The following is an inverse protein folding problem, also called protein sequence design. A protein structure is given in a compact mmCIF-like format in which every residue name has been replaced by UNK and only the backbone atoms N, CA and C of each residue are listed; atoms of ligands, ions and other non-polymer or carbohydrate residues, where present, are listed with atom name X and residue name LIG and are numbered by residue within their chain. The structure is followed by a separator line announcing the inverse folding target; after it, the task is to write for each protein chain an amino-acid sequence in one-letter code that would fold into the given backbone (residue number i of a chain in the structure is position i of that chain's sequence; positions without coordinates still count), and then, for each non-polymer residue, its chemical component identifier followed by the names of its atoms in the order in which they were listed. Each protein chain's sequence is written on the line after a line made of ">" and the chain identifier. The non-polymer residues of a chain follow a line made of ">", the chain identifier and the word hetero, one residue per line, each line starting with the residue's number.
data_IF_716645421778
#
_entry.id   IF_716645421778
#
_cell.length_a   1.000
_cell.length_b   1.000
_cell.length_c   1.000
_cell.angle_alpha   90.00
_cell.angle_beta   90.00
_cell.angle_gamma   90.00
#
_symmetry.space_group_name_H-M   'P 1'
#
loop_
_entity.id
_entity.type
_entity.pdbx_description
1 polymer ?
#
# COMPACT_ATOMS: atom_id res chain seq x y z
N UNK A 1 2.40 12.25 2.25
CA UNK A 1 1.44 11.23 1.37
C UNK A 1 0.70 11.07 2.58
N UNK A 2 -0.70 10.87 1.93
CA UNK A 2 -1.81 10.14 3.38
C UNK A 2 -1.86 8.47 1.87
N UNK A 3 -2.06 7.31 2.67
CA UNK A 3 -2.29 6.20 2.23
C UNK A 3 -3.22 5.52 2.80
N UNK A 4 -4.27 4.89 1.66
CA UNK A 4 -5.24 4.05 2.56
C UNK A 4 -5.41 2.78 2.19
N UNK A 5 -4.97 1.38 3.66
CA UNK A 5 -4.81 0.25 3.28
C UNK A 5 -6.61 -0.44 3.99
N UNK A 6 -6.69 -1.21 2.59
CA UNK A 6 -7.98 -1.49 2.98
C UNK A 6 -8.07 -3.70 2.35
N UNK A 7 -8.13 -4.08 3.48
CA UNK A 7 -8.48 -5.45 3.45
C UNK A 7 -10.13 -6.00 2.89
N UNK A 8 -9.45 -6.14 1.59
CA UNK A 8 -10.47 -7.02 0.79
C UNK A 8 -10.57 -8.42 0.84
N UNK A 9 -11.55 -9.23 1.22
CA UNK A 9 -11.39 -10.78 1.54
C UNK A 9 -10.20 -11.65 2.13
N UNK A 10 -9.16 -11.50 1.21
CA UNK A 10 -7.94 -12.32 1.37
C UNK A 10 -6.52 -11.53 0.98
N UNK A 11 -6.44 -10.50 1.09
CA UNK A 11 -5.34 -9.60 0.46
C UNK A 11 -5.76 -7.95 0.83
N UNK A 12 -4.52 -7.28 1.15
CA UNK A 12 -4.53 -5.90 1.21
C UNK A 12 -4.68 -4.95 -0.04
N UNK A 13 -5.16 -4.01 -0.23
CA UNK A 13 -5.63 -2.88 -1.44
C UNK A 13 -5.00 -2.02 -0.55
N UNK A 14 -3.76 -0.42 -1.37
CA UNK A 14 -3.26 0.11 -0.95
C UNK A 14 -3.89 1.09 -2.17
N UNK A 15 -4.28 2.57 -1.97
CA UNK A 15 -4.97 3.46 -2.41
C UNK A 15 -4.00 4.68 -1.90
N UNK A 16 -3.84 5.43 -2.68
CA UNK A 16 -3.14 6.69 -2.86
C UNK A 16 -3.93 7.78 -2.11
N UNK A 17 -3.58 8.83 -1.75
CA UNK A 17 -4.85 10.34 -1.23
C UNK A 17 -5.85 10.40 -2.10
N UNK A 18 -5.83 9.92 -3.86
CA UNK A 18 -6.52 10.18 -4.35
C UNK A 18 -7.96 9.50 -4.65
N UNK A 19 -8.08 8.29 -3.88
CA UNK A 19 -8.47 7.27 -3.55
C UNK A 19 -8.01 6.25 -5.05
N UNK A 20 -6.52 6.23 -5.56
CA UNK A 20 -6.57 5.76 -6.85
C UNK A 20 -5.74 4.47 -6.29
N UNK A 21 -6.13 3.30 -6.71
CA UNK A 21 -5.42 2.12 -6.42
C UNK A 21 -4.19 2.00 -6.17
N UNK A 22 -3.21 1.60 -6.05
CA UNK A 22 -1.95 1.84 -5.89
C UNK A 22 -1.02 0.14 -6.73
N UNK A 23 -1.64 -0.84 -5.57
CA UNK A 23 -1.19 -2.09 -5.42
C UNK A 23 -1.90 -3.07 -4.34
N UNK A 24 -2.06 -4.16 -4.96
CA UNK A 24 -2.15 -5.17 -3.76
C UNK A 24 -1.37 -6.31 -3.12
N UNK A 25 -1.49 -6.20 -2.07
CA UNK A 25 -0.30 -7.20 -1.16
C UNK A 25 -1.21 -8.53 -0.59
N UNK A 26 -0.54 -9.32 0.40
CA UNK A 26 -1.47 -10.28 0.82
C UNK A 26 -1.73 -9.86 1.75
N UNK A 27 -0.81 -9.21 2.94
CA UNK A 27 -0.83 -8.90 4.03
C UNK A 27 -0.66 -7.35 4.53
N UNK A 28 -0.73 -7.03 5.27
CA UNK A 28 -0.37 -5.35 6.01
C UNK A 28 1.13 -5.42 6.03
N UNK A 29 1.58 -6.34 6.88
CA UNK A 29 3.37 -5.99 6.06
C UNK A 29 3.94 -6.33 5.11
N UNK A 30 3.43 -6.72 4.30
CA UNK A 30 4.06 -6.63 2.89
C UNK A 30 3.44 -5.25 2.61
N UNK A 31 2.37 -5.10 2.32
CA UNK A 31 1.73 -3.87 1.27
C UNK A 31 2.70 -2.56 2.63
N UNK A 32 2.94 -2.39 3.67
CA UNK A 32 4.26 -1.20 4.25
C UNK A 32 5.22 -1.61 3.95
N UNK A 33 5.83 -3.04 4.15
CA UNK A 33 7.08 -3.01 3.06
C UNK A 33 7.21 -2.71 1.67
N UNK A 34 6.02 -2.83 0.88
CA UNK A 34 6.46 -2.38 -0.53
C UNK A 34 6.15 -0.84 -0.78
N UNK A 35 5.66 0.14 0.63
CA UNK A 35 5.44 1.17 0.51
C UNK A 35 6.59 1.92 1.14
N UNK A 36 7.91 1.29 2.19
CA UNK A 36 8.68 1.50 2.75
C UNK A 36 9.54 1.51 1.51
N UNK A 37 9.34 0.61 0.95
CA UNK A 37 10.72 0.80 0.10
C UNK A 37 10.81 1.70 -0.98
N UNK A 38 9.61 1.89 -1.63
CA UNK A 38 9.17 2.64 -2.54
C UNK A 38 8.87 4.28 -2.58
N UNK A 39 9.26 4.18 -1.05
CA UNK A 39 9.62 5.65 -0.30
C UNK A 39 11.07 5.39 0.01
N UNK A 40 11.44 4.78 0.17
CA UNK A 40 13.37 4.75 0.28
C UNK A 40 13.77 5.24 -0.88
N UNK A 41 13.31 4.20 -1.83
CA UNK A 41 14.13 4.65 -3.29
C UNK A 41 14.16 6.52 -3.70
N UNK A 42 13.39 6.82 -3.16
CA UNK A 42 13.72 8.67 -3.45
C UNK A 42 13.99 9.24 -2.93
N UNK A 43 14.94 8.71 -2.07
CA UNK A 43 15.86 9.68 -0.66
C UNK A 43 17.43 9.40 -1.51
#
# INVERSE_FOLDING_TARGET
>A
MEYSMRWVREHVEVYDHTGRFLFSADSESEARRELEEDFHAAA
#
